data_IF_436144048167
#
_entry.id   IF_436144048167
#
_cell.length_a   1.000
_cell.length_b   1.000
_cell.length_c   1.000
_cell.angle_alpha   90.00
_cell.angle_beta   90.00
_cell.angle_gamma   90.00
#
_symmetry.space_group_name_H-M   'P 1'
#
loop_
_entity.id
_entity.type
_entity.pdbx_description
1 polymer ?
#
# COMPACT_ATOMS: atom_id res chain seq x y z
N UNK A 1 -10.94 -18.51 -28.68
CA UNK A 1 -10.47 -17.68 -27.81
C UNK A 1 -12.31 -16.87 -27.43
N UNK A 2 -12.93 -16.83 -27.89
CA UNK A 2 -14.34 -16.67 -27.47
C UNK A 2 -15.02 -17.36 -26.36
N UNK A 3 -14.94 -18.58 -26.41
CA UNK A 3 -15.39 -19.27 -25.71
C UNK A 3 -14.69 -19.70 -23.90
N UNK A 4 -13.40 -19.04 -24.03
CA UNK A 4 -12.71 -18.96 -22.90
C UNK A 4 -12.96 -17.50 -21.82
N UNK A 5 -13.38 -16.74 -22.61
CA UNK A 5 -13.63 -15.38 -22.27
C UNK A 5 -14.73 -15.61 -21.76
N UNK A 6 -15.83 -16.49 -22.21
CA UNK A 6 -17.23 -16.66 -21.63
C UNK A 6 -16.93 -17.59 -20.03
N UNK A 7 -16.41 -18.54 -20.14
CA UNK A 7 -16.22 -19.54 -19.11
C UNK A 7 -15.13 -18.45 -18.20
N UNK A 8 -14.50 -18.02 -18.32
CA UNK A 8 -13.45 -16.62 -17.34
C UNK A 8 -14.24 -15.65 -16.49
N UNK A 9 -15.69 -15.53 -17.57
CA UNK A 9 -16.46 -14.49 -17.15
C UNK A 9 -17.32 -15.24 -16.07
N UNK A 10 -17.88 -16.40 -16.59
CA UNK A 10 -18.90 -17.34 -15.94
C UNK A 10 -18.25 -17.81 -14.45
N UNK A 11 -17.05 -17.91 -14.41
CA UNK A 11 -16.51 -18.71 -13.40
C UNK A 11 -16.74 -17.26 -12.52
N UNK A 12 -15.83 -16.41 -12.93
CA UNK A 12 -15.96 -15.24 -11.93
C UNK A 12 -17.29 -14.62 -11.42
N UNK A 13 -18.53 -14.65 -12.37
CA UNK A 13 -19.48 -14.58 -11.52
C UNK A 13 -20.39 -15.29 -10.59
N UNK A 14 -19.77 -16.69 -11.06
CA UNK A 14 -20.08 -18.00 -9.83
C UNK A 14 -19.91 -17.49 -8.37
N UNK A 15 -18.23 -17.03 -8.63
CA UNK A 15 -17.65 -16.92 -7.53
C UNK A 15 -18.56 -15.63 -6.73
N UNK A 16 -19.51 -14.99 -7.02
CA UNK A 16 -19.54 -13.24 -6.77
C UNK A 16 -20.51 -13.05 -6.30
N UNK A 17 -21.32 -14.44 -5.58
CA UNK A 17 -22.36 -14.57 -4.71
C UNK A 17 -22.15 -14.54 -3.34
N UNK A 18 -20.99 -14.20 -2.95
CA UNK A 18 -21.17 -14.11 -1.56
C UNK A 18 -21.28 -12.73 -1.22
N UNK A 19 -22.20 -12.43 -0.55
CA UNK A 19 -23.23 -11.29 -0.26
C UNK A 19 -21.80 -10.36 0.68
N UNK A 20 -21.43 -9.30 -0.24
CA UNK A 20 -20.38 -8.78 -0.22
C UNK A 20 -20.63 -7.50 0.52
N UNK A 21 -20.37 -7.82 2.43
CA UNK A 21 -20.49 -7.16 3.63
C UNK A 21 -19.34 -5.91 2.99
N UNK A 22 -19.78 -4.57 3.11
CA UNK A 22 -18.37 -3.75 2.82
C UNK A 22 -17.50 -4.28 3.90
N UNK A 23 -16.36 -3.80 4.03
CA UNK A 23 -15.34 -4.07 4.86
C UNK A 23 -14.58 -2.68 4.93
N UNK A 24 -14.13 -2.33 5.74
CA UNK A 24 -12.91 -1.22 6.79
C UNK A 24 -11.76 -1.88 6.67
N UNK A 25 -10.61 -1.37 6.49
CA UNK A 25 -9.77 -2.16 6.71
C UNK A 25 -8.14 -1.20 6.70
N UNK A 26 -7.46 -1.32 8.17
CA UNK A 26 -6.81 -0.83 8.82
C UNK A 26 -5.00 -1.82 8.77
N UNK A 27 -4.45 -0.90 8.33
CA UNK A 27 -2.85 -1.28 8.28
C UNK A 27 -1.96 -0.88 8.83
N UNK A 28 -0.70 -1.26 9.31
CA UNK A 28 0.38 -0.42 9.69
C UNK A 28 1.44 -1.33 9.27
N UNK A 29 3.12 -0.76 9.12
CA UNK A 29 4.21 -1.20 8.66
C UNK A 29 4.91 -1.19 10.00
N UNK A 30 5.26 -2.67 9.80
CA UNK A 30 6.31 -3.20 11.06
C UNK A 30 7.34 -3.22 10.81
N UNK A 31 8.04 -3.61 9.78
CA UNK A 31 9.00 -3.99 9.38
C UNK A 31 9.07 -3.12 7.66
N UNK A 32 10.56 -2.71 7.20
CA UNK A 32 11.03 -2.04 6.03
C UNK A 32 12.21 -2.49 5.55
N UNK A 33 12.36 -2.73 4.19
CA UNK A 33 13.51 -2.96 3.37
C UNK A 33 13.92 -2.29 2.62
N UNK A 34 14.91 -1.49 2.56
CA UNK A 34 15.46 -0.57 1.60
C UNK A 34 15.86 -1.74 0.06
N UNK A 35 15.59 -1.25 -0.99
CA UNK A 35 15.70 -1.93 -2.41
C UNK A 35 17.05 -0.50 -3.07
N UNK A 36 16.97 0.45 -2.73
CA UNK A 36 18.02 1.61 -3.17
C UNK A 36 19.38 1.48 -3.01
N UNK A 37 19.88 2.36 -3.75
CA UNK A 37 21.44 2.05 -3.33
C UNK A 37 22.39 2.35 -2.13
N UNK A 38 23.20 1.03 -1.68
CA UNK A 38 23.74 1.05 0.01
C UNK A 38 23.74 2.51 0.20
N UNK A 39 23.03 3.21 1.16
CA UNK A 39 23.47 4.11 2.29
C UNK A 39 23.70 3.84 3.08
N UNK A 40 24.08 4.20 3.72
CA UNK A 40 25.39 3.99 5.54
C UNK A 40 24.46 4.36 7.12
N UNK A 41 23.01 4.41 5.73
CA UNK A 41 22.04 5.01 7.20
C UNK A 41 21.12 4.27 7.73
N UNK A 42 20.65 4.14 8.63
CA UNK A 42 19.88 3.32 9.10
C UNK A 42 18.58 3.74 8.89
N UNK A 43 17.56 2.63 8.47
CA UNK A 43 16.14 3.47 7.97
C UNK A 43 15.10 2.65 8.80
N UNK A 44 13.46 3.48 8.67
CA UNK A 44 12.55 2.97 9.58
C UNK A 44 11.54 3.29 8.66
N UNK A 45 10.43 2.58 8.59
CA UNK A 45 8.82 3.43 8.14
C UNK A 45 8.17 3.28 9.35
N UNK A 46 7.35 4.55 9.26
CA UNK A 46 5.97 3.97 10.14
C UNK A 46 4.64 4.74 9.07
N UNK A 47 3.49 4.43 9.49
CA UNK A 47 2.26 5.09 8.89
C UNK A 47 1.01 3.89 8.54
N UNK A 48 0.20 4.55 7.71
CA UNK A 48 -1.09 3.72 8.05
C UNK A 48 -1.95 3.49 6.62
N UNK A 49 -2.25 2.33 6.39
CA UNK A 49 -3.46 2.25 5.19
C UNK A 49 -4.62 1.91 5.80
N UNK A 50 -5.70 3.10 5.50
CA UNK A 50 -7.21 3.06 5.44
C UNK A 50 -7.74 1.86 4.13
N UNK A 51 -8.78 1.58 4.22
CA UNK A 51 -9.17 1.06 2.63
C UNK A 51 -10.83 0.13 2.95
N UNK A 52 -11.62 0.63 1.99
CA UNK A 52 -13.35 0.21 2.24
C UNK A 52 -13.16 -0.76 1.03
N UNK A 53 -13.87 -2.00 1.43
CA UNK A 53 -13.92 -2.76 0.40
C UNK A 53 -15.23 -3.42 0.27
N UNK A 54 -15.59 -2.83 -1.59
CA UNK A 54 -16.98 -3.56 -1.52
C UNK A 54 -17.18 -4.27 -2.44
N UNK A 55 -17.53 -5.77 -2.08
CA UNK A 55 -17.43 -6.51 -3.25
C UNK A 55 -16.23 -7.20 -3.39
N UNK A 56 -15.61 -7.29 -4.75
CA UNK A 56 -14.36 -7.30 -4.59
C UNK A 56 -12.90 -6.31 -5.52
N UNK A 57 -13.88 -5.04 -5.29
CA UNK A 57 -13.30 -3.73 -5.21
C UNK A 57 -12.98 -3.03 -4.39
N UNK A 58 -11.62 -2.51 -3.97
CA UNK A 58 -11.40 -1.92 -2.84
C UNK A 58 -11.03 -0.50 -3.25
N UNK A 59 -10.91 0.70 -2.57
CA UNK A 59 -10.24 2.15 -2.64
C UNK A 59 -9.41 2.30 -1.30
N UNK A 60 -8.63 3.17 -1.18
CA UNK A 60 -8.13 3.24 0.27
C UNK A 60 -7.66 4.20 -0.31
N UNK A 61 -6.72 4.96 1.29
CA UNK A 61 -5.16 5.86 1.37
C UNK A 61 -4.15 5.01 1.79
N UNK A 62 -2.88 5.40 1.56
CA UNK A 62 -1.65 5.42 2.38
C UNK A 62 -1.02 6.44 2.75
N UNK A 63 -0.52 6.16 3.67
CA UNK A 63 0.69 7.36 4.41
C UNK A 63 1.64 6.44 4.37
N UNK A 64 2.93 7.06 4.38
CA UNK A 64 4.09 6.01 4.68
C UNK A 64 5.22 7.50 5.40
N UNK A 65 5.70 6.95 6.03
CA UNK A 65 6.70 7.77 6.31
C UNK A 65 8.36 7.42 7.06
N UNK A 66 9.40 7.40 6.21
CA UNK A 66 10.50 6.87 5.54
C UNK A 66 11.38 7.28 6.06
N UNK A 67 12.07 7.19 7.56
CA UNK A 67 12.81 8.00 7.96
C UNK A 67 14.09 7.32 7.87
N UNK A 68 15.03 8.07 7.55
CA UNK A 68 16.45 8.12 7.62
C UNK A 68 17.46 8.41 8.74
N UNK A 69 18.11 7.59 9.19
CA UNK A 69 18.97 7.88 10.23
C UNK A 69 19.97 7.56 10.12
N UNK A 70 21.24 9.36 10.28
CA UNK A 70 22.52 9.04 10.38
C UNK A 70 23.46 9.66 11.77
N UNK A 71 24.40 9.33 11.80
CA UNK A 71 25.34 9.89 12.79
C UNK A 71 25.03 11.34 13.30
N UNK A 72 24.59 11.86 12.20
CA UNK A 72 24.67 13.78 12.44
C UNK A 72 23.03 14.08 12.35
N UNK A 73 22.14 13.34 12.58
CA UNK A 73 20.72 13.57 11.85
C UNK A 73 20.08 12.55 11.22
N UNK A 74 18.64 13.14 11.16
CA UNK A 74 17.76 12.35 10.47
C UNK A 74 16.86 13.56 9.72
N UNK A 75 16.69 12.31 7.91
CA UNK A 75 15.33 13.22 7.03
C UNK A 75 14.56 11.82 7.17
N UNK A 76 13.04 12.17 7.52
CA UNK A 76 11.87 11.56 7.56
C UNK A 76 11.16 11.88 5.75
N UNK A 77 10.89 11.00 5.22
CA UNK A 77 10.22 11.32 3.79
C UNK A 77 8.86 10.91 3.70
N UNK A 78 7.61 11.56 3.95
CA UNK A 78 6.51 11.35 3.66
C UNK A 78 5.70 11.37 2.20
N UNK A 79 5.18 10.15 1.83
CA UNK A 79 4.59 9.88 0.80
C UNK A 79 3.09 9.10 0.77
N UNK A 80 2.22 9.86 0.38
CA UNK A 80 0.66 9.80 0.69
C UNK A 80 0.27 9.04 -1.41
N UNK A 81 -0.30 7.91 -1.04
CA UNK A 81 -1.41 7.30 -2.22
C UNK A 81 -2.54 7.06 -2.35
N UNK A 82 -2.96 6.98 -3.19
CA UNK A 82 -4.41 6.70 -3.49
C UNK A 82 -4.55 5.62 -4.35
N UNK A 83 -4.76 4.40 -3.41
CA UNK A 83 -4.82 3.05 -3.85
C UNK A 83 -6.16 2.39 -4.07
N UNK A 84 -6.21 1.19 -5.30
CA UNK A 84 -7.30 0.71 -5.72
C UNK A 84 -6.80 -1.01 -5.45
N UNK A 85 -7.65 -2.02 -5.46
CA UNK A 85 -6.97 -3.14 -4.86
C UNK A 85 -8.57 -4.29 -5.63
N UNK A 86 -8.06 -5.19 -5.69
CA UNK A 86 -9.08 -6.66 -5.79
C UNK A 86 -8.85 -7.62 -5.20
N UNK A 87 -9.82 -7.83 -4.26
CA UNK A 87 -9.96 -9.03 -3.11
C UNK A 87 -11.11 -10.02 -4.12
N UNK A 88 -10.49 -10.92 -4.83
CA UNK A 88 -11.07 -12.53 -5.66
C UNK A 88 -11.23 -13.56 -4.91
N UNK A 89 -10.90 -13.65 -3.64
CA UNK A 89 -11.29 -14.46 -2.55
C UNK A 89 -10.95 -13.69 -1.27
N UNK A 90 -11.87 -13.90 0.05
CA UNK A 90 -11.64 -13.44 0.88
C UNK A 90 -10.36 -13.76 1.84
N UNK A 91 -9.67 -14.82 1.34
CA UNK A 91 -8.10 -14.99 1.53
C UNK A 91 -7.03 -13.92 1.32
N UNK A 92 -6.61 -13.36 -0.06
CA UNK A 92 -6.04 -12.33 -0.32
C UNK A 92 -6.69 -11.20 -0.76
N UNK A 93 -6.19 -10.13 -0.60
CA UNK A 93 -6.52 -8.42 -1.48
C UNK A 93 -4.69 -8.37 -2.41
N UNK A 94 -4.85 -8.11 -3.67
CA UNK A 94 -3.93 -7.09 -4.38
C UNK A 94 -4.14 -6.18 -5.10
N UNK A 95 -3.59 -4.98 -4.56
CA UNK A 95 -3.88 -3.68 -5.40
C UNK A 95 -2.49 -2.75 -5.77
N UNK A 96 -2.71 -2.18 -6.26
CA UNK A 96 -2.00 -1.04 -7.30
C UNK A 96 -2.56 0.88 -6.51
N UNK A 97 -1.56 1.34 -6.54
CA UNK A 97 -1.37 2.56 -5.76
C UNK A 97 -0.89 4.15 -6.57
N UNK A 98 -1.63 5.00 -6.70
CA UNK A 98 -0.84 6.14 -7.19
C UNK A 98 -0.22 7.01 -5.80
N UNK A 99 0.91 7.44 -5.67
CA UNK A 99 1.80 8.85 -5.29
C UNK A 99 0.95 9.94 -5.48
N UNK A 100 0.29 10.31 -4.71
CA UNK A 100 -0.57 12.02 -5.04
C UNK A 100 -0.07 12.94 -4.52
N UNK A 101 1.26 12.92 -3.43
CA UNK A 101 1.71 13.95 -2.62
C UNK A 101 2.99 13.45 -1.70
N UNK A 102 3.39 13.90 -0.82
CA UNK A 102 4.44 14.04 -0.11
C UNK A 102 5.21 14.97 1.11
N UNK A 103 5.73 14.95 1.38
CA UNK A 103 6.46 16.00 2.29
C UNK A 103 7.97 15.40 3.03
N UNK A 104 8.83 16.50 3.23
CA UNK A 104 10.25 16.24 3.86
C UNK A 104 10.02 16.67 5.00
N UNK A 105 10.80 16.42 6.10
CA UNK A 105 11.33 17.10 7.67
C UNK A 105 12.51 17.70 7.08
N UNK A 106 13.62 17.84 6.27
CA UNK A 106 14.22 18.83 6.06
C UNK A 106 14.63 19.09 4.57
N UNK A 107 13.30 20.69 3.88
CA UNK A 107 13.29 21.00 3.17
C UNK A 107 12.37 21.22 3.09
N UNK A 108 11.71 22.11 1.46
CA UNK A 108 10.57 21.83 0.55
C UNK A 108 10.59 21.19 -0.49
N UNK A 109 9.46 20.24 -0.52
CA UNK A 109 9.20 19.74 -2.04
C UNK A 109 8.37 20.42 -2.78
N UNK A 110 8.64 20.17 -3.80
CA UNK A 110 8.27 20.63 -5.64
C UNK A 110 6.74 19.87 -5.65
N UNK A 111 7.21 18.75 -5.61
CA UNK A 111 5.81 17.58 -6.09
C UNK A 111 6.82 15.84 -5.60
N UNK A 112 5.31 14.88 -6.03
CA UNK A 112 5.66 13.45 -5.42
C UNK A 112 5.03 12.97 -6.22
N UNK A 113 5.70 12.08 -7.30
CA UNK A 113 5.26 11.24 -7.83
C UNK A 113 5.42 9.80 -7.47
N UNK A 114 5.18 8.83 -8.03
CA UNK A 114 5.18 6.94 -8.51
C UNK A 114 4.07 6.15 -7.98
N UNK A 115 4.36 4.93 -7.68
CA UNK A 115 3.39 3.85 -6.88
C UNK A 115 3.99 2.97 -6.15
N UNK A 116 2.35 2.50 -5.81
CA UNK A 116 2.68 1.27 -4.60
C UNK A 116 2.29 0.45 -5.27
N UNK A 117 2.71 -0.96 -5.26
CA UNK A 117 1.92 -2.47 -4.96
C UNK A 117 1.63 -2.92 -3.87
N UNK A 118 0.33 -3.79 -3.33
CA UNK A 118 0.40 -4.64 -2.30
C UNK A 118 -0.20 -5.55 -2.34
N UNK A 119 0.31 -6.88 -1.61
CA UNK A 119 -0.40 -7.77 -1.37
C UNK A 119 -0.88 -8.02 0.02
N UNK A 120 -1.93 -8.17 0.35
CA UNK A 120 -2.54 -9.01 2.03
C UNK A 120 -2.96 -10.51 1.99
N UNK A 121 -2.71 -10.58 2.49
CA UNK A 121 -3.14 -12.07 3.02
C UNK A 121 -4.45 -12.03 4.74
N UNK A 122 -5.86 -12.30 4.00
CA UNK A 122 -7.25 -12.08 5.24
C UNK A 122 -7.11 -13.00 6.08
N UNK A 123 -7.34 -13.53 6.99
CA UNK A 123 -7.59 -14.07 8.25
C UNK A 123 -9.25 -14.08 8.72
N UNK A 124 -10.13 -14.31 8.14
CA UNK A 124 -11.87 -14.38 8.60
C UNK A 124 -11.92 -14.41 10.03
N UNK A 125 -12.24 -13.86 11.08
CA UNK A 125 -12.38 -14.42 11.77
C UNK A 125 -13.87 -13.72 12.50
N UNK A 126 -14.98 -14.56 11.94
CA UNK A 126 -16.15 -14.20 11.64
C UNK A 126 -15.99 -12.17 11.28
N UNK A 127 -16.91 -11.17 11.96
CA UNK A 127 -16.98 -10.06 12.00
C UNK A 127 -15.54 -9.25 11.78
N UNK A 128 -14.39 -9.44 11.54
CA UNK A 128 -13.09 -9.07 12.16
C UNK A 128 -12.26 -9.89 11.20
N UNK A 129 -11.08 -9.46 10.18
CA UNK A 129 -10.10 -9.80 9.38
C UNK A 129 -9.21 -9.92 10.25
N UNK A 130 -8.13 -10.65 10.57
CA UNK A 130 -6.43 -10.15 10.81
C UNK A 130 -5.66 -10.20 9.13
N UNK A 131 -4.99 -9.30 9.03
CA UNK A 131 -4.38 -9.07 7.99
C UNK A 131 -2.77 -8.95 7.51
N UNK A 132 -1.82 -9.87 7.08
CA UNK A 132 -0.88 -9.63 6.71
C UNK A 132 -0.58 -8.91 5.45
N UNK A 133 0.31 -8.38 5.72
CA UNK A 133 0.44 -7.36 4.36
C UNK A 133 2.17 -6.92 3.90
N UNK A 134 2.41 -7.18 2.77
CA UNK A 134 3.25 -6.64 1.86
C UNK A 134 3.61 -5.92 0.97
N UNK A 135 4.05 -4.22 1.11
CA UNK A 135 3.66 -3.42 0.14
C UNK A 135 5.24 -2.82 -0.59
N UNK A 136 5.23 -2.59 -1.56
CA UNK A 136 6.34 -2.10 -2.55
C UNK A 136 5.93 -0.26 -2.90
N UNK A 137 7.02 0.08 -2.39
CA UNK A 137 6.71 1.74 -3.37
C UNK A 137 8.33 1.80 -4.25
N UNK A 138 8.14 2.27 -5.27
CA UNK A 138 8.58 3.44 -6.20
C UNK A 138 8.15 4.54 -5.80
N UNK A 139 9.10 5.65 -5.10
CA UNK A 139 8.35 6.87 -4.98
C UNK A 139 9.79 8.03 -5.29
N UNK A 140 9.29 8.95 -6.29
CA UNK A 140 10.02 10.15 -6.55
C UNK A 140 9.72 11.26 -5.89
N UNK A 141 10.26 11.97 -5.08
CA UNK A 141 10.51 13.54 -4.49
C UNK A 141 11.29 14.81 -5.51
N UNK A 142 10.47 15.23 -5.91
CA UNK A 142 11.23 16.58 -6.54
C UNK A 142 11.43 17.62 -5.68
N UNK A 143 12.51 18.13 -5.15
CA UNK A 143 12.70 19.51 -4.81
C UNK A 143 12.82 20.43 -5.28
N UNK A 144 12.59 21.97 -4.80
CA UNK A 144 12.44 23.18 -4.99
C UNK A 144 13.43 23.52 -6.15
N UNK A 145 14.53 23.29 -5.69
CA UNK A 145 16.15 22.94 -6.26
C UNK A 145 16.51 22.49 -7.16
N UNK A 146 15.63 21.74 -8.01
CA UNK A 146 15.82 21.02 -8.91
C UNK A 146 16.40 18.88 -8.41
N UNK A 147 16.65 18.85 -7.68
CA UNK A 147 17.16 17.87 -6.80
C UNK A 147 15.79 16.60 -7.21
N UNK A 148 16.40 15.34 -6.86
CA UNK A 148 15.50 14.31 -6.85
C UNK A 148 15.70 14.02 -6.10
N UNK A 149 14.76 12.96 -4.80
CA UNK A 149 15.19 11.56 -4.17
C UNK A 149 14.12 10.45 -4.11
N UNK A 150 14.75 9.33 -4.99
CA UNK A 150 14.11 8.36 -5.39
C UNK A 150 13.83 7.31 -4.47
N UNK A 151 12.39 6.85 -3.74
CA UNK A 151 12.67 6.13 -2.73
C UNK A 151 12.36 4.67 -3.00
N UNK A 152 12.83 4.04 -2.90
CA UNK A 152 12.59 2.28 -3.46
C UNK A 152 12.61 1.54 -2.36
N UNK A 153 11.34 1.17 -1.90
CA UNK A 153 11.42 0.29 -0.32
C UNK A 153 10.11 -0.52 -0.21
N UNK A 154 10.68 -1.45 0.38
CA UNK A 154 9.11 -2.68 0.93
C UNK A 154 9.18 -2.76 2.48
N UNK A 155 7.90 -2.48 2.10
CA UNK A 155 6.87 -2.87 4.09
C UNK A 155 6.53 -4.03 3.98
N UNK A 156 6.90 -4.56 5.54
CA UNK A 156 5.57 -5.98 5.91
C UNK A 156 4.80 -5.20 6.79
N UNK A 157 3.53 -5.32 6.91
CA UNK A 157 2.70 -5.21 7.99
C UNK A 157 1.51 -5.76 8.38
N UNK A 158 1.27 -5.63 9.50
CA UNK A 158 0.02 -6.51 10.00
C UNK A 158 -1.53 -4.95 10.03
N UNK A 159 -2.87 -5.87 9.87
CA UNK A 159 -3.67 -4.87 10.25
C UNK A 159 -4.80 -5.54 10.44
N UNK A 160 -6.08 -4.87 10.81
CA UNK A 160 -7.26 -5.58 11.04
C UNK A 160 -8.40 -5.37 10.28
N UNK A 161 -9.61 -5.63 9.75
CA UNK A 161 -10.74 -5.25 9.03
C UNK A 161 -11.89 -5.35 9.80
N UNK A 162 -13.12 -4.85 9.47
CA UNK A 162 -14.26 -4.87 9.86
C UNK A 162 -15.29 -5.13 8.95
N UNK A 163 -15.96 -5.95 9.34
CA UNK A 163 -17.16 -6.38 7.72
C UNK A 163 -18.37 -5.76 8.13
N UNK A 164 -19.69 -5.28 7.83
CA UNK A 164 -20.71 -4.89 7.79
C UNK A 164 -21.95 -5.79 7.19
#
# INVERSE_FOLDING_TARGET
>A
MKRYLLLIFTTFFLFGSVASAAKLRLHIPLSTSWSGDSSSAEFSSTGYSVRGIFGLFGAGYTQSDLKFKWTNGSTTYTTNAIDVSLTPIDLFTVGYGVVTGGGVSSGTLDSSSGSTTFFNLNFGLGPVDLLAGYRMWDATHKFKNSSEAKLKYNEIGIGVGFGF
#
